data_IF_325519501359
#
_entry.id   IF_325519501359
#
_cell.length_a   1.000
_cell.length_b   1.000
_cell.length_c   1.000
_cell.angle_alpha   90.00
_cell.angle_beta   90.00
_cell.angle_gamma   90.00
#
_symmetry.space_group_name_H-M   'P 1'
#
loop_
_entity.id
_entity.type
_entity.pdbx_description
1 polymer ?
#
# COMPACT_ATOMS: atom_id res chain seq x y z
N UNK A 1 -6.65 -16.14 -3.80
CA UNK A 1 -6.38 -15.24 -3.04
C UNK A 1 -6.62 -15.45 -1.55
N UNK A 2 -7.17 -16.53 -1.45
CA UNK A 2 -7.00 -17.32 0.14
C UNK A 2 -6.30 -17.25 1.31
N UNK A 3 -4.78 -17.29 0.41
CA UNK A 3 -3.49 -17.15 1.16
C UNK A 3 -3.21 -15.71 1.49
N UNK A 4 -4.27 -14.19 1.54
CA UNK A 4 -3.41 -12.77 1.67
C UNK A 4 -4.38 -12.20 2.64
N UNK A 5 -4.00 -11.51 3.60
CA UNK A 5 -4.67 -10.80 4.71
C UNK A 5 -6.09 -10.39 3.88
N UNK A 6 -7.01 -10.36 4.78
CA UNK A 6 -8.66 -10.21 4.57
C UNK A 6 -8.55 -8.35 4.52
N UNK A 7 -7.68 -7.99 6.04
CA UNK A 7 -7.76 -6.94 5.56
C UNK A 7 -6.59 -6.40 4.46
N UNK A 8 -5.47 -6.46 4.29
CA UNK A 8 -4.94 -5.88 3.07
C UNK A 8 -5.53 -6.14 1.84
N UNK A 9 -6.56 -6.70 1.27
CA UNK A 9 -7.08 -6.89 0.57
C UNK A 9 -8.31 -5.77 0.47
N UNK A 10 -8.80 -5.46 1.48
CA UNK A 10 -10.31 -4.28 1.71
C UNK A 10 -9.50 -3.55 1.69
N UNK A 11 -8.20 -2.89 2.43
CA UNK A 11 -7.41 -1.65 1.98
C UNK A 11 -6.76 -1.69 0.79
N UNK A 12 -6.45 -2.18 -0.03
CA UNK A 12 -6.12 -2.36 -1.38
C UNK A 12 -6.76 -2.25 -2.75
N UNK A 13 -8.04 -2.96 -2.58
CA UNK A 13 -9.07 -2.80 -3.32
C UNK A 13 -9.59 -1.23 -2.71
N UNK A 14 -10.11 -0.49 -2.09
CA UNK A 14 -10.16 0.76 -1.17
C UNK A 14 -9.17 1.63 -2.05
N UNK A 15 -7.90 1.76 -1.73
CA UNK A 15 -6.83 2.50 -2.41
C UNK A 15 -6.70 2.60 -4.07
N UNK A 16 -7.03 1.51 -4.71
CA UNK A 16 -7.28 1.44 -5.81
C UNK A 16 -8.46 2.15 -6.74
N UNK A 17 -9.55 1.84 -6.13
CA UNK A 17 -10.78 2.49 -6.30
C UNK A 17 -10.54 4.21 -6.08
N UNK A 18 -10.30 4.47 -5.30
CA UNK A 18 -9.25 5.85 -5.12
C UNK A 18 -8.94 6.86 -5.55
N UNK A 19 -7.91 5.74 -5.97
CA UNK A 19 -6.38 6.31 -6.65
C UNK A 19 -6.84 6.81 -8.53
N UNK A 20 -7.89 5.83 -8.89
CA UNK A 20 -8.31 6.17 -9.89
C UNK A 20 -8.62 7.34 -10.58
N UNK A 21 -9.11 8.35 -8.98
CA UNK A 21 -9.65 9.65 -9.60
C UNK A 21 -8.49 10.69 -8.96
N UNK A 22 -7.24 10.54 -8.71
CA UNK A 22 -6.25 10.94 -8.19
C UNK A 22 -4.74 11.19 -9.00
N UNK A 23 -4.48 12.17 -8.95
CA UNK A 23 -2.71 12.52 -9.39
C UNK A 23 -1.77 11.16 -8.50
N UNK A 24 -0.76 11.26 -9.65
CA UNK A 24 0.33 10.14 -8.79
C UNK A 24 0.94 10.89 -7.94
N UNK A 25 0.65 12.29 -7.34
CA UNK A 25 1.11 12.82 -6.23
C UNK A 25 0.50 12.80 -4.97
N UNK A 26 -0.98 12.61 -5.06
CA UNK A 26 -1.94 12.42 -4.54
C UNK A 26 -2.33 10.79 -4.15
N UNK A 27 -1.67 10.06 -5.05
CA UNK A 27 -1.44 9.09 -4.67
C UNK A 27 -0.55 8.36 -3.85
N UNK A 28 0.35 9.03 -4.01
CA UNK A 28 1.83 8.80 -3.78
C UNK A 28 1.51 9.08 -1.89
N UNK A 29 1.01 10.51 -1.91
CA UNK A 29 1.12 11.03 0.00
C UNK A 29 0.11 10.01 0.80
N UNK A 30 -1.24 9.58 -0.30
CA UNK A 30 -2.37 8.42 0.84
C UNK A 30 -1.72 7.33 1.66
N UNK A 31 -0.71 6.97 -0.05
CA UNK A 31 -0.13 5.48 -0.18
C UNK A 31 0.76 5.45 1.12
N UNK A 32 1.81 6.95 1.42
CA UNK A 32 2.32 6.69 2.18
C UNK A 32 1.43 6.90 3.72
N UNK A 33 0.65 7.86 4.02
CA UNK A 33 -0.24 7.38 4.77
C UNK A 33 -0.44 5.84 5.09
N UNK A 34 -1.11 5.07 4.28
CA UNK A 34 -1.62 4.36 4.72
C UNK A 34 -0.58 3.06 5.11
N UNK A 35 0.63 2.98 4.24
CA UNK A 35 1.88 1.97 4.68
C UNK A 35 2.21 2.73 6.29
N UNK A 36 2.00 3.96 6.80
CA UNK A 36 2.41 4.21 8.08
C UNK A 36 1.72 3.65 8.70
N UNK A 37 0.32 3.83 8.70
CA UNK A 37 -0.50 3.41 9.72
C UNK A 37 -1.05 1.86 9.51
N UNK A 38 -0.45 1.13 8.48
CA UNK A 38 -0.46 -0.28 8.62
C UNK A 38 0.89 -1.23 9.36
N UNK A 39 1.95 -0.08 9.50
CA UNK A 39 2.99 -0.44 10.16
C UNK A 39 3.01 -0.10 11.46
N UNK A 40 2.44 0.71 12.07
CA UNK A 40 1.94 0.75 13.22
C UNK A 40 0.88 0.01 13.67
N UNK A 41 0.63 -0.80 13.00
CA UNK A 41 -0.41 -1.72 13.30
C UNK A 41 -1.76 -1.46 14.51
N UNK A 42 -2.13 0.13 13.27
CA UNK A 42 -3.19 0.43 14.23
C UNK A 42 -4.58 -0.09 14.26
N UNK A 43 -4.58 -0.98 13.18
CA UNK A 43 -5.87 -2.06 13.29
C UNK A 43 -5.64 -3.97 13.37
N UNK A 44 -4.41 -4.30 12.69
CA UNK A 44 -4.04 -5.61 12.82
C UNK A 44 -2.81 -5.42 12.66
N UNK A 45 -1.70 -6.38 13.25
CA UNK A 45 -0.82 -7.02 13.09
C UNK A 45 -0.17 -7.69 12.48
N UNK A 46 -1.04 -8.02 11.08
CA UNK A 46 -0.98 -8.66 9.87
C UNK A 46 0.22 -8.50 8.83
N UNK A 47 1.12 -7.53 9.22
CA UNK A 47 3.00 -6.76 8.90
C UNK A 47 3.53 -8.32 9.21
N UNK A 48 3.34 -8.12 10.84
CA UNK A 48 4.42 -9.25 11.14
C UNK A 48 4.55 -10.57 10.56
N UNK A 49 3.20 -10.90 10.22
CA UNK A 49 2.85 -12.30 9.87
C UNK A 49 3.33 -12.47 8.33
N UNK A 50 3.16 -11.30 7.52
CA UNK A 50 4.27 -10.90 6.72
C UNK A 50 5.99 -11.22 6.30
N UNK A 51 6.33 -10.53 7.15
CA UNK A 51 7.91 -10.53 7.65
C UNK A 51 8.09 -12.60 8.09
N UNK A 52 6.93 -12.68 9.16
CA UNK A 52 7.10 -13.93 9.41
C UNK A 52 7.33 -14.75 7.83
N UNK A 53 6.34 -15.02 7.05
CA UNK A 53 6.51 -15.82 5.56
C UNK A 53 7.69 -15.22 5.15
N UNK A 54 8.52 -14.69 5.59
CA UNK A 54 9.63 -14.00 4.67
C UNK A 54 10.74 -14.90 5.27
N UNK A 55 10.57 -14.79 6.83
CA UNK A 55 11.99 -15.43 7.56
C UNK A 55 12.05 -16.88 7.61
N UNK A 56 10.79 -17.34 8.23
CA UNK A 56 10.04 -18.32 8.92
C UNK A 56 9.84 -19.59 6.90
N UNK A 57 9.66 -18.97 6.37
CA UNK A 57 9.40 -19.44 5.26
C UNK A 57 8.29 -20.87 5.48
N UNK A 58 7.64 -20.92 6.41
CA UNK A 58 6.37 -21.88 7.11
C UNK A 58 5.64 -21.63 5.73
N UNK A 59 5.28 -20.74 5.30
CA UNK A 59 3.74 -20.46 4.25
C UNK A 59 2.48 -20.34 5.05
N UNK A 60 2.62 -20.25 6.35
CA UNK A 60 1.57 -20.50 7.08
C UNK A 60 0.83 -19.07 8.16
N UNK A 61 1.10 -18.41 7.28
CA UNK A 61 0.15 -16.76 7.47
C UNK A 61 -0.98 -17.09 8.55
N UNK A 62 -0.85 -16.30 10.19
CA UNK A 62 -2.44 -16.24 10.71
C UNK A 62 -2.70 -14.76 10.54
N UNK A 63 -3.43 -14.39 9.77
CA UNK A 63 -4.25 -13.50 9.42
C UNK A 63 -5.27 -13.47 10.74
N UNK A 64 -5.52 -12.11 10.97
CA UNK A 64 -6.69 -11.43 11.96
C UNK A 64 -6.81 -10.11 11.68
N UNK A 65 -8.27 -9.89 11.17
CA UNK A 65 -9.35 -11.15 11.05
C UNK A 65 -9.03 -11.91 9.67
N UNK A 66 -9.58 -13.43 9.83
CA UNK A 66 -9.36 -14.47 9.14
C UNK A 66 -10.19 -14.68 8.16
N UNK A 67 -11.41 -14.10 7.81
CA UNK A 67 -12.12 -13.67 6.69
C UNK A 67 -12.29 -12.21 6.16
N UNK A 68 -12.76 -11.91 5.33
CA UNK A 68 -12.93 -10.78 4.44
C UNK A 68 -14.37 -9.94 5.30
N UNK A 69 -15.39 -11.10 5.40
CA UNK A 69 -16.61 -10.53 6.27
C UNK A 69 -16.09 -10.05 7.82
N UNK A 70 -15.64 -10.38 8.39
CA UNK A 70 -15.11 -10.18 9.61
C UNK A 70 -14.41 -8.58 9.27
N UNK A 71 -13.60 -8.00 8.45
CA UNK A 71 -13.22 -7.09 8.30
C UNK A 71 -14.00 -5.62 8.15
N UNK A 72 -14.12 -5.20 9.87
CA UNK A 72 -15.35 -4.04 9.98
C UNK A 72 -14.72 -2.96 8.69
N UNK A 73 -15.02 -2.06 8.42
CA UNK A 73 -15.37 -0.48 7.99
C UNK A 73 -14.93 0.03 8.43
N UNK A 74 -14.94 0.47 9.46
CA UNK A 74 -14.74 1.87 10.51
C UNK A 74 -12.79 1.52 10.73
N UNK A 75 -12.44 -0.07 10.70
CA UNK A 75 -11.15 0.04 10.81
C UNK A 75 -10.39 0.50 9.84
N UNK A 76 -11.45 0.21 8.40
CA UNK A 76 -10.59 0.48 7.00
C UNK A 76 -10.68 2.14 6.90
N UNK A 77 -11.81 2.67 8.02
CA UNK A 77 -11.82 3.72 7.65
C UNK A 77 -10.69 4.80 8.50
N UNK A 78 -10.39 3.91 9.75
CA UNK A 78 -8.91 4.62 10.48
C UNK A 78 -7.98 4.48 10.05
N UNK A 79 -7.72 3.68 9.14
CA UNK A 79 -6.92 3.43 8.11
C UNK A 79 -6.17 4.31 7.26
N UNK A 80 -7.53 4.83 6.35
CA UNK A 80 -7.52 6.22 5.57
C UNK A 80 -7.75 7.61 6.14
N UNK A 81 -7.14 7.68 7.91
CA UNK A 81 -7.35 8.89 8.39
C UNK A 81 -6.26 9.55 7.65
N UNK A 82 -6.48 10.88 7.16
CA UNK A 82 -5.10 11.59 7.02
C UNK A 82 -3.85 12.28 7.81
N UNK A 83 -2.67 11.91 7.46
CA UNK A 83 -1.52 12.64 8.42
C UNK A 83 -1.94 13.81 8.52
N UNK A 84 -1.53 14.45 9.93
CA UNK A 84 -1.19 15.72 10.13
C UNK A 84 -0.13 16.22 8.86
N UNK A 85 -0.60 17.59 8.54
CA UNK A 85 0.62 18.46 7.42
C UNK A 85 1.88 18.04 7.76
N UNK A 86 2.15 18.10 9.03
CA UNK A 86 4.29 18.39 9.66
C UNK A 86 4.32 16.46 9.35
N UNK A 87 3.38 15.60 9.06
CA UNK A 87 3.92 14.37 9.31
C UNK A 87 3.18 13.51 7.51
N UNK A 88 3.30 14.81 7.12
CA UNK A 88 2.99 13.86 5.23
C UNK A 88 3.88 13.80 4.70
N UNK A 89 4.08 13.30 3.78
CA UNK A 89 5.10 12.97 3.00
C UNK A 89 5.25 13.98 2.18
N UNK A 90 6.37 14.85 1.94
CA UNK A 90 6.57 16.41 0.64
C UNK A 90 6.75 15.57 -0.60
N UNK A 91 5.63 15.89 -1.65
CA UNK A 91 6.69 15.38 -2.75
C UNK A 91 6.35 16.42 -3.72
N UNK A 92 8.00 17.07 -4.17
CA UNK A 92 8.05 17.83 -5.24
C UNK A 92 7.27 18.57 -6.14
N UNK A 93 6.55 19.71 -6.19
CA UNK A 93 5.69 19.80 -7.43
C UNK A 93 6.10 20.19 -8.60
N UNK A 94 7.50 20.31 -8.74
CA UNK A 94 8.17 20.48 -9.98
C UNK A 94 8.66 19.08 -10.90
N UNK A 95 8.69 19.54 -12.28
CA UNK A 95 9.45 18.09 -12.73
C UNK A 95 11.22 18.29 -12.38
N UNK A 96 11.64 18.69 -11.95
CA UNK A 96 13.45 18.87 -11.47
C UNK A 96 13.99 17.53 -11.46
N UNK A 97 13.24 16.67 -10.58
CA UNK A 97 13.73 15.47 -10.41
C UNK A 97 13.02 14.19 -11.30
N UNK A 98 12.32 14.61 -12.51
CA UNK A 98 11.44 14.04 -13.41
C UNK A 98 12.90 13.18 -14.35
N UNK A 99 12.75 12.08 -14.12
CA UNK A 99 13.74 10.68 -14.88
C UNK A 99 13.12 11.81 -16.51
N UNK A 100 13.94 12.10 -17.08
CA UNK A 100 14.07 12.97 -18.86
C UNK A 100 14.08 11.49 -19.77
N UNK A 101 14.68 10.45 -19.16
CA UNK A 101 15.03 8.93 -20.16
C UNK A 101 13.79 8.54 -20.61
N UNK A 102 13.74 8.14 -21.65
CA UNK A 102 12.51 7.32 -22.59
C UNK A 102 12.88 6.13 -21.95
N UNK A 103 11.81 5.27 -21.33
CA UNK A 103 11.79 3.98 -20.71
C UNK A 103 12.37 3.18 -22.16
N UNK A 104 12.31 3.43 -23.13
CA UNK A 104 12.61 2.40 -24.67
C UNK A 104 14.34 2.45 -24.61
N UNK A 105 14.99 3.62 -24.18
CA UNK A 105 15.89 3.29 -23.60
C UNK A 105 16.93 3.02 -23.09
N UNK A 106 16.28 2.35 -21.93
CA UNK A 106 16.66 1.51 -20.77
C UNK A 106 16.81 0.13 -21.07
N UNK A 107 18.18 -0.69 -20.41
CA UNK A 107 18.60 -1.42 -20.76
C UNK A 107 17.32 -2.94 -20.30
N UNK A 108 16.10 -1.91 -19.83
CA UNK A 108 14.89 -3.41 -19.42
C UNK A 108 13.75 -3.23 -20.34
N UNK A 109 14.08 -2.64 -21.63
CA UNK A 109 13.26 -2.25 -22.89
C UNK A 109 13.31 -3.63 -23.45
N UNK A 110 12.16 -4.24 -23.04
CA UNK A 110 11.80 -5.36 -23.89
C UNK A 110 12.24 -4.65 -25.68
N UNK A 111 13.14 -5.21 -26.26
CA UNK A 111 12.87 -5.47 -27.93
C UNK A 111 11.57 -5.35 -28.37
N UNK A 112 11.01 -5.34 -28.89
CA UNK A 112 9.74 -5.57 -29.76
C UNK A 112 10.24 -6.91 -30.49
N UNK A 113 9.45 -7.95 -29.96
CA UNK A 113 9.50 -9.09 -31.44
C UNK A 113 8.64 -8.18 -32.48
#
# INVERSE_FOLDING_TARGET
MRRSSPTGLKITLRSVREGRKQSLQECLKKEFGLTMNILRSIITGDVYEVLALSIDKDNAPKWSPATVEEVKNEDIDRVFEPFSSGHELQVPSDDSNRWSGKYEHTVYAKSSQ
#
